data_IF_085266921332
#
_entry.id   IF_085266921332
#
_cell.length_a   1.000
_cell.length_b   1.000
_cell.length_c   1.000
_cell.angle_alpha   90.00
_cell.angle_beta   90.00
_cell.angle_gamma   90.00
#
_symmetry.space_group_name_H-M   'P 1'
#
loop_
_entity.id
_entity.type
_entity.pdbx_description
1 polymer ?
#
# COMPACT_ATOMS: atom_id res chain seq x y z
N UNK A 1 -5.27 -6.83 -19.92
CA UNK A 1 -5.28 -5.81 -18.39
C UNK A 1 -4.49 -6.39 -18.08
N UNK A 2 -3.91 -5.18 -17.45
CA UNK A 2 -2.84 -5.26 -16.08
C UNK A 2 -3.96 -5.92 -14.90
N UNK A 3 -3.35 -6.71 -14.18
CA UNK A 3 -3.76 -7.39 -12.95
C UNK A 3 -3.82 -6.39 -11.61
N UNK A 4 -4.81 -5.62 -11.05
CA UNK A 4 -4.41 -4.65 -10.56
C UNK A 4 -3.93 -5.57 -8.86
N UNK A 5 -3.61 -5.46 -7.99
CA UNK A 5 -3.32 -5.79 -6.45
C UNK A 5 -3.82 -4.55 -5.84
N UNK A 6 -3.86 -4.68 -4.72
CA UNK A 6 -4.34 -4.08 -3.57
C UNK A 6 -2.77 -4.29 -2.09
N UNK A 7 -2.30 -3.05 -2.03
CA UNK A 7 -1.31 -2.71 -1.06
C UNK A 7 -1.84 -2.08 0.34
N UNK A 8 -2.04 -2.63 1.37
CA UNK A 8 -3.13 -1.66 2.67
C UNK A 8 -1.46 -1.60 3.43
N UNK A 9 -1.56 -0.44 3.80
CA UNK A 9 -0.09 0.20 4.92
C UNK A 9 -0.72 0.17 6.06
N UNK A 10 -0.28 -0.92 7.23
CA UNK A 10 -1.14 -1.27 7.82
C UNK A 10 0.36 -0.78 9.60
N UNK A 11 1.30 -0.89 8.92
CA UNK A 11 2.89 -0.59 10.14
C UNK A 11 2.43 0.81 9.79
N UNK A 12 3.07 0.94 11.73
CA UNK A 12 2.99 2.34 11.76
C UNK A 12 3.50 2.39 13.40
N UNK A 13 4.42 3.29 13.68
CA UNK A 13 4.68 3.46 15.36
C UNK A 13 3.14 4.34 15.69
N UNK A 14 1.96 3.80 16.29
CA UNK A 14 1.09 4.15 17.06
C UNK A 14 1.59 4.95 18.15
N UNK A 15 2.47 5.03 18.83
CA UNK A 15 3.30 5.40 19.95
C UNK A 15 1.96 6.57 20.66
N UNK A 16 1.25 6.81 20.06
CA UNK A 16 0.64 8.16 20.62
C UNK A 16 -0.78 7.64 21.36
N UNK A 17 -1.47 6.47 20.79
CA UNK A 17 -2.71 5.82 21.37
C UNK A 17 -2.52 4.64 21.68
N UNK A 18 -1.49 3.89 21.95
CA UNK A 18 -1.30 2.71 22.85
C UNK A 18 -1.33 1.73 22.37
N UNK A 19 -1.97 1.84 21.11
CA UNK A 19 -2.98 0.58 20.34
C UNK A 19 -2.46 0.29 19.13
N UNK A 20 -2.18 -0.38 17.66
CA UNK A 20 -2.11 0.01 16.71
C UNK A 20 -2.97 0.27 16.12
N UNK A 21 -2.92 1.36 15.03
CA UNK A 21 -3.65 2.02 14.32
C UNK A 21 -4.87 1.32 13.45
N UNK A 22 -4.13 0.12 12.45
CA UNK A 22 -5.05 -0.96 12.35
C UNK A 22 -5.83 -1.29 12.56
N UNK A 23 -6.10 -1.75 13.85
CA UNK A 23 -7.01 -2.55 15.00
C UNK A 23 -8.18 -1.33 15.64
N UNK A 24 -7.92 -0.14 15.28
CA UNK A 24 -9.19 0.98 15.96
C UNK A 24 -10.02 0.34 15.17
N UNK A 25 -11.50 0.58 16.54
CA UNK A 25 -12.83 0.22 16.11
C UNK A 25 -13.25 1.30 14.78
N UNK A 26 -13.76 1.13 13.52
CA UNK A 26 -14.77 1.98 12.53
C UNK A 26 -15.73 1.39 12.58
N UNK A 27 -17.13 1.55 11.48
CA UNK A 27 -18.25 1.61 11.69
C UNK A 27 -18.52 0.12 11.89
N UNK A 28 -19.76 -0.06 12.47
CA UNK A 28 -20.23 -1.31 13.00
C UNK A 28 -19.27 -2.73 13.93
N UNK A 29 -18.48 -2.06 14.20
CA UNK A 29 -17.91 -2.72 15.07
C UNK A 29 -16.53 -3.50 14.37
N UNK A 30 -16.22 -3.14 12.71
CA UNK A 30 -14.91 -3.59 12.05
C UNK A 30 -13.36 -3.10 12.50
N UNK A 31 -12.92 -3.04 12.66
CA UNK A 31 -11.39 -2.71 12.75
C UNK A 31 -11.00 -1.86 11.57
N UNK A 32 -10.45 -0.60 11.13
CA UNK A 32 -9.96 -0.19 10.26
C UNK A 32 -9.13 -1.15 9.57
N UNK A 33 -8.39 -2.16 9.36
CA UNK A 33 -7.94 -3.07 8.53
C UNK A 33 -8.80 -3.84 8.10
N UNK A 34 -9.83 -4.36 8.74
CA UNK A 34 -11.03 -5.09 8.02
C UNK A 34 -11.55 -4.30 7.27
N UNK A 35 -12.02 -3.10 7.28
CA UNK A 35 -13.02 -2.25 6.57
C UNK A 35 -11.99 -2.02 5.49
N UNK A 36 -10.39 -1.80 5.23
CA UNK A 36 -9.63 -2.05 4.25
C UNK A 36 -9.43 -2.72 3.55
N UNK A 37 -9.26 -3.93 4.21
CA UNK A 37 -9.46 -5.45 3.36
C UNK A 37 -10.93 -6.00 2.82
N UNK A 38 -12.15 -5.50 3.46
CA UNK A 38 -12.69 -5.89 2.65
C UNK A 38 -13.12 -5.44 1.45
N UNK A 39 -13.00 -3.58 1.21
CA UNK A 39 -12.86 -2.99 -0.02
C UNK A 39 -12.09 -3.77 -1.26
N UNK A 40 -11.13 -4.29 -1.02
CA UNK A 40 -10.19 -5.11 -1.58
C UNK A 40 -10.91 -6.52 -2.33
N UNK A 41 -11.70 -7.13 -0.94
CA UNK A 41 -11.84 -8.23 -1.46
C UNK A 41 -13.32 -8.16 -2.02
N UNK A 42 -14.49 -7.20 -1.83
CA UNK A 42 -15.17 -7.21 -2.38
C UNK A 42 -14.94 -6.56 -4.11
N UNK A 43 -14.37 -6.00 -4.14
CA UNK A 43 -13.48 -5.78 -5.55
C UNK A 43 -13.27 -6.55 -6.13
N UNK A 44 -13.20 -8.00 -5.88
CA UNK A 44 -12.21 -9.36 -6.34
C UNK A 44 -11.00 -9.10 -6.60
N UNK A 45 -10.81 -8.27 -5.70
CA UNK A 45 -8.28 -8.25 -5.96
C UNK A 45 -7.87 -9.80 -5.32
N UNK A 46 -7.11 -10.08 -6.91
CA UNK A 46 -6.63 -11.15 -6.32
C UNK A 46 -4.83 -11.46 -5.36
N UNK A 47 -4.81 -10.25 -5.08
CA UNK A 47 -3.29 -10.15 -4.73
C UNK A 47 -3.32 -8.94 -3.83
N UNK A 48 -4.10 -9.50 -2.33
CA UNK A 48 -3.93 -8.12 -1.53
C UNK A 48 -2.87 -8.32 -0.22
N UNK A 49 -1.90 -7.66 0.01
CA UNK A 49 -0.65 -7.48 0.84
C UNK A 49 -0.75 -6.87 2.03
N UNK A 50 -0.73 -6.74 2.84
CA UNK A 50 -1.28 -6.34 4.51
C UNK A 50 0.47 -6.08 4.79
N UNK A 51 1.23 -4.48 5.00
CA UNK A 51 2.45 -4.28 5.19
C UNK A 51 1.88 -3.95 6.52
N UNK A 52 2.91 -4.62 7.76
CA UNK A 52 2.43 -4.73 8.91
C UNK A 52 4.10 -3.64 9.96
N UNK A 53 4.78 -3.19 8.56
CA UNK A 53 6.63 -2.67 9.26
C UNK A 53 7.15 -3.96 10.01
N UNK A 54 7.50 -3.50 11.13
CA UNK A 54 8.38 -4.38 12.28
C UNK A 54 7.25 -4.46 13.11
N UNK A 55 6.18 -4.98 13.08
CA UNK A 55 5.21 -5.20 14.33
C UNK A 55 4.55 -6.64 13.85
N UNK A 56 5.27 -7.77 14.83
CA UNK A 56 4.68 -9.20 14.64
C UNK A 56 3.45 -9.59 15.46
N UNK A 57 3.32 -8.39 16.50
CA UNK A 57 1.94 -9.13 16.96
C UNK A 57 1.14 -8.60 15.92
N UNK A 58 0.99 -7.21 15.69
CA UNK A 58 -0.32 -6.76 14.72
C UNK A 58 -0.35 -7.53 13.44
N UNK A 59 0.98 -8.37 13.19
CA UNK A 59 0.92 -9.53 11.72
C UNK A 59 -0.05 -10.53 12.68
N UNK A 60 0.23 -10.99 14.02
CA UNK A 60 -0.21 -12.18 14.43
C UNK A 60 -1.95 -11.88 14.62
N UNK A 61 -2.03 -10.26 15.74
CA UNK A 61 -3.48 -9.78 15.60
C UNK A 61 -4.27 -9.89 14.03
N UNK A 62 -3.95 -9.70 12.99
CA UNK A 62 -4.48 -9.40 12.00
C UNK A 62 -4.77 -10.97 10.88
N UNK A 63 -3.81 -11.82 11.45
CA UNK A 63 -4.23 -13.15 10.91
C UNK A 63 -5.25 -13.78 11.82
N UNK A 64 -5.11 -13.77 13.67
CA UNK A 64 -5.76 -14.32 14.56
C UNK A 64 -7.15 -13.65 14.03
N UNK A 65 -7.47 -12.64 14.08
CA UNK A 65 -8.58 -12.05 14.50
C UNK A 65 -9.47 -11.46 13.06
N UNK A 66 -8.77 -11.69 12.12
CA UNK A 66 -9.10 -11.36 10.60
C UNK A 66 -9.13 -12.28 9.98
N UNK A 67 -7.72 -12.77 9.50
CA UNK A 67 -7.63 -13.70 7.81
C UNK A 67 -8.63 -15.06 8.42
N UNK A 68 -8.43 -15.19 9.76
CA UNK A 68 -8.53 -16.86 10.03
C UNK A 68 -9.87 -16.98 10.03
N UNK A 69 -10.51 -15.79 10.19
CA UNK A 69 -12.64 -15.86 9.71
C UNK A 69 -12.87 -15.70 8.54
N UNK A 70 -12.06 -15.63 7.28
CA UNK A 70 -12.39 -15.19 6.24
C UNK A 70 -12.61 -16.84 5.59
N UNK A 71 -13.50 -16.83 4.58
CA UNK A 71 -13.46 -18.20 3.46
C UNK A 71 -11.95 -18.75 2.89
N UNK A 72 -11.82 -20.10 2.57
CA UNK A 72 -10.94 -20.40 2.02
C UNK A 72 -10.23 -19.70 1.08
N UNK A 73 -11.03 -19.08 -0.05
CA UNK A 73 -10.51 -18.52 -1.37
C UNK A 73 -10.55 -17.14 -0.71
N UNK A 74 -10.93 -16.14 -0.18
CA UNK A 74 -10.62 -14.87 0.50
C UNK A 74 -8.88 -15.17 0.97
N UNK A 75 -9.08 -16.40 1.80
CA UNK A 75 -7.57 -16.24 2.72
C UNK A 75 -6.60 -16.29 1.70
N UNK A 76 -6.68 -17.37 0.37
CA UNK A 76 -5.68 -17.30 -0.59
C UNK A 76 -5.16 -15.80 -1.50
N UNK A 77 -6.44 -15.16 -1.54
CA UNK A 77 -6.25 -13.67 -2.11
C UNK A 77 -5.48 -12.81 -0.75
N UNK A 78 -4.72 -13.27 0.11
CA UNK A 78 -4.05 -12.39 1.17
C UNK A 78 -3.05 -12.55 1.73
N UNK A 79 -2.15 -11.91 1.79
CA UNK A 79 -0.55 -12.02 2.44
C UNK A 79 -0.36 -11.06 3.44
N UNK A 80 0.34 -11.12 4.32
CA UNK A 80 0.98 -10.25 5.47
C UNK A 80 2.02 -10.45 5.18
N UNK A 81 2.96 -9.18 4.53
CA UNK A 81 4.05 -8.90 4.99
C UNK A 81 4.51 -7.63 5.79
N UNK A 82 5.59 -8.50 6.29
CA UNK A 82 6.84 -7.68 7.03
C UNK A 82 7.75 -6.81 6.21
N UNK A 83 8.34 -5.81 6.86
CA UNK A 83 9.33 -5.26 6.35
C UNK A 83 10.35 -5.66 6.01
N UNK A 84 11.10 -5.57 5.08
CA UNK A 84 12.37 -6.69 4.31
C UNK A 84 13.65 -5.32 4.86
N UNK A 85 13.28 -3.98 5.35
CA UNK A 85 14.21 -3.46 5.23
C UNK A 85 13.97 -2.58 6.85
N UNK A 86 15.27 -1.78 7.32
CA UNK A 86 14.91 -1.71 8.94
C UNK A 86 13.74 -0.56 8.95
N UNK A 87 13.91 0.33 9.74
CA UNK A 87 12.74 1.46 10.28
C UNK A 87 12.44 2.57 9.15
N UNK A 88 12.12 2.03 7.92
CA UNK A 88 12.10 2.85 6.94
C UNK A 88 10.66 3.56 6.51
N UNK A 89 9.65 3.73 7.67
CA UNK A 89 8.46 4.03 7.39
C UNK A 89 7.62 3.32 6.63
N UNK A 90 6.56 4.60 6.07
CA UNK A 90 5.77 3.36 5.19
C UNK A 90 6.54 3.00 3.41
N UNK A 91 8.05 4.03 3.54
CA UNK A 91 8.63 3.59 1.99
C UNK A 91 9.21 2.22 2.12
N UNK A 92 9.41 1.78 3.49
CA UNK A 92 10.38 0.45 3.91
C UNK A 92 8.76 -0.61 3.24
N UNK A 93 7.60 -0.41 3.58
CA UNK A 93 6.33 -1.18 3.53
C UNK A 93 6.30 -1.08 1.66
N UNK A 94 5.91 -0.09 1.56
CA UNK A 94 5.81 -0.21 -0.19
C UNK A 94 6.79 -0.72 -0.87
N UNK A 95 7.98 -0.97 -0.63
CA UNK A 95 9.03 -1.94 -1.07
C UNK A 95 8.95 -2.73 -0.95
N UNK A 96 8.70 -3.32 0.54
CA UNK A 96 8.66 -5.19 0.74
C UNK A 96 7.64 -5.58 0.20
N UNK A 97 6.02 -5.21 -0.07
CA UNK A 97 5.28 -5.49 -0.68
C UNK A 97 5.21 -5.53 -2.37
N UNK A 98 5.58 -4.50 -2.77
CA UNK A 98 6.13 -4.52 -4.40
C UNK A 98 7.32 -5.42 -4.73
N UNK A 99 8.22 -5.84 -3.70
CA UNK A 99 9.29 -6.87 -3.96
C UNK A 99 8.99 -8.23 -4.05
N UNK A 100 7.53 -8.60 -3.36
CA UNK A 100 6.53 -9.98 -3.33
C UNK A 100 5.53 -9.88 -4.18
N UNK A 101 5.02 -8.90 -4.39
CA UNK A 101 3.75 -8.58 -5.34
C UNK A 101 3.97 -9.76 -6.42
N UNK A 102 2.53 -9.73 -7.13
CA UNK A 102 2.53 -10.68 -8.15
C UNK A 102 1.81 -10.00 -9.38
N UNK A 103 0.86 -8.88 -8.92
CA UNK A 103 0.68 -8.26 -9.88
C UNK A 103 1.33 -7.24 -10.46
N UNK A 104 0.82 -6.65 -11.81
CA UNK A 104 1.04 -5.91 -12.67
C UNK A 104 0.99 -4.70 -12.14
N UNK A 105 0.12 -3.97 -11.39
CA UNK A 105 0.19 -2.62 -10.63
C UNK A 105 -0.83 -3.00 -9.21
N UNK A 106 -0.82 -2.37 -8.56
CA UNK A 106 -0.59 -1.93 -7.04
C UNK A 106 -1.75 -0.76 -6.77
N UNK A 107 -2.85 -0.65 -6.56
CA UNK A 107 -3.66 -0.13 -5.53
C UNK A 107 -3.24 0.12 -4.24
N UNK A 108 -2.32 1.54 -4.07
CA UNK A 108 -1.56 1.35 -2.39
C UNK A 108 -2.46 2.35 -1.29
N UNK A 109 -2.87 2.01 -0.08
CA UNK A 109 -3.97 2.35 0.30
C UNK A 109 -2.90 2.70 2.45
N UNK A 110 -3.26 3.91 2.76
CA UNK A 110 -3.17 3.26 4.12
C UNK A 110 -3.95 3.34 4.81
N UNK A 111 -4.12 2.22 6.17
CA UNK A 111 -5.12 1.89 7.16
C UNK A 111 -5.65 2.75 7.20
N UNK A 112 -5.34 3.89 7.21
CA UNK A 112 -6.34 5.24 8.05
C UNK A 112 -7.13 6.37 6.89
N UNK A 113 -7.22 5.14 5.87
CA UNK A 113 -7.69 6.49 4.50
C UNK A 113 -9.09 5.21 4.25
N UNK A 114 -9.98 5.47 5.24
CA UNK A 114 -11.18 4.23 5.34
C UNK A 114 -12.43 5.22 4.31
N UNK A 115 -12.23 6.28 3.39
CA UNK A 115 -13.01 6.68 2.41
C UNK A 115 -12.76 6.63 0.86
N UNK A 116 -11.41 5.84 0.98
CA UNK A 116 -10.75 5.85 -0.23
C UNK A 116 -11.77 4.63 -1.00
N UNK A 117 -12.10 4.75 -2.54
CA UNK A 117 -12.96 3.74 -2.79
C UNK A 117 -11.80 3.41 -3.94
N UNK A 118 -12.33 2.13 -4.65
CA UNK A 118 -11.92 0.70 -5.11
C UNK A 118 -11.94 1.64 -6.89
N UNK A 119 -13.25 2.30 -7.04
CA UNK A 119 -13.10 2.90 -8.19
C UNK A 119 -12.66 3.95 -9.01
N UNK A 120 -11.82 4.77 -7.91
CA UNK A 120 -10.96 5.80 -7.48
C UNK A 120 -9.79 4.85 -8.51
N UNK A 121 -9.18 3.98 -7.92
CA UNK A 121 -7.63 3.12 -8.66
C UNK A 121 -7.98 2.25 -9.29
N UNK A 122 -9.43 2.74 -10.02
CA UNK A 122 -9.71 1.52 -11.60
C UNK A 122 -9.60 2.48 -12.17
N UNK A 123 -9.68 3.92 -12.32
CA UNK A 123 -9.35 5.05 -13.24
C UNK A 123 -8.07 5.39 -12.93
N UNK A 124 -7.49 5.50 -12.16
CA UNK A 124 -6.04 5.55 -12.43
C UNK A 124 -5.07 4.46 -12.94
N UNK A 125 -5.54 3.02 -12.54
CA UNK A 125 -4.97 2.27 -13.34
C UNK A 125 -5.12 2.50 -14.69
N UNK A 126 -6.45 2.93 -15.60
CA UNK A 126 -6.38 3.22 -16.79
C UNK A 126 -5.71 4.40 -17.29
N UNK A 127 -5.62 5.27 -16.65
CA UNK A 127 -4.16 5.92 -16.56
C UNK A 127 -3.19 5.35 -16.69
N UNK A 128 -2.94 4.70 -16.20
CA UNK A 128 -1.03 4.25 -15.99
C UNK A 128 -0.95 2.84 -16.94
N UNK A 129 -2.05 2.44 -17.76
CA UNK A 129 -2.17 1.46 -18.78
C UNK A 129 -2.38 2.74 -20.12
N UNK A 130 -2.78 3.42 -20.11
CA UNK A 130 -2.65 4.17 -21.53
C UNK A 130 -1.67 5.06 -21.59
N UNK A 131 -0.85 5.33 -20.64
CA UNK A 131 0.08 6.40 -20.50
C UNK A 131 1.58 6.39 -20.33
N UNK A 132 1.78 4.58 -20.27
CA UNK A 132 2.85 3.88 -19.90
C UNK A 132 3.69 4.91 -18.38
N UNK A 133 3.07 5.18 -17.27
CA UNK A 133 2.88 5.35 -16.36
C UNK A 133 3.62 4.36 -15.51
N UNK A 134 4.36 4.59 -14.54
CA UNK A 134 5.02 4.09 -13.36
C UNK A 134 4.34 3.89 -11.76
N UNK A 135 3.71 5.19 -11.73
CA UNK A 135 3.40 5.69 -11.12
C UNK A 135 2.21 6.83 -10.74
N UNK A 136 0.99 6.70 -10.44
CA UNK A 136 -0.03 7.80 -9.76
C UNK A 136 -0.19 8.03 -8.64
N UNK A 137 -0.29 9.33 -8.10
CA UNK A 137 -0.34 9.77 -6.58
C UNK A 137 -1.77 10.78 -6.77
N UNK A 138 -2.67 11.23 -6.05
CA UNK A 138 -3.21 12.84 -6.18
C UNK A 138 -2.79 13.35 -5.60
N UNK A 139 -3.29 14.63 -5.51
CA UNK A 139 -2.91 15.75 -5.10
C UNK A 139 -3.81 16.58 -3.68
N UNK A 140 -3.63 16.39 -2.80
CA UNK A 140 -4.89 17.16 -1.86
C UNK A 140 -4.99 18.55 -2.11
N UNK A 141 -5.93 18.89 -1.76
CA UNK A 141 -6.35 20.45 -2.11
C UNK A 141 -5.20 21.32 -1.52
N UNK A 142 -4.75 21.45 -0.89
CA UNK A 142 -3.43 22.20 -0.16
C UNK A 142 -2.09 22.01 -1.02
N UNK A 143 -2.29 21.30 -2.23
CA UNK A 143 -1.27 20.60 -3.33
C UNK A 143 -0.13 20.02 -2.83
N UNK A 144 -0.69 18.96 -1.92
CA UNK A 144 0.44 18.09 -1.06
C UNK A 144 0.39 16.69 -1.91
N UNK A 145 0.98 15.96 -2.39
CA UNK A 145 1.29 14.64 -2.93
C UNK A 145 0.30 13.35 -1.57
N UNK A 146 -0.34 12.71 -1.76
CA UNK A 146 -0.86 11.97 -1.47
C UNK A 146 -0.30 10.25 -1.46
N UNK A 147 1.33 10.07 -1.28
CA UNK A 147 1.61 8.84 -2.24
C UNK A 147 1.52 7.40 -0.99
N UNK A 148 0.71 7.82 -0.37
CA UNK A 148 -0.12 6.59 0.57
C UNK A 148 -1.28 6.07 0.13
N UNK A 149 -1.78 6.95 -1.41
CA UNK A 149 -2.98 6.31 -1.82
C UNK A 149 -2.86 7.00 -3.28
N UNK A 150 -2.45 5.80 -3.99
CA UNK A 150 -1.89 5.72 -5.65
C UNK A 150 -1.85 4.51 -6.20
N UNK A 151 -1.32 4.34 -6.96
CA UNK A 151 -1.25 3.35 -7.82
C UNK A 151 0.74 2.97 -8.02
N UNK A 152 0.75 1.82 -8.14
CA UNK A 152 2.47 1.75 -8.51
C UNK A 152 2.32 0.33 -8.82
N UNK A 153 3.62 0.64 -9.79
CA UNK A 153 4.24 -0.61 -10.64
C UNK A 153 5.44 -1.30 -9.64
N UNK A 154 5.37 -2.40 -9.77
CA UNK A 154 6.22 -3.15 -8.77
C UNK A 154 7.18 -3.05 -9.86
N UNK A 155 8.12 -2.44 -11.01
CA UNK A 155 9.24 -1.80 -11.07
C UNK A 155 9.44 -1.01 -10.74
N UNK A 156 9.15 0.27 -9.68
CA UNK A 156 9.78 1.12 -9.07
C UNK A 156 10.48 0.49 -7.74
N UNK A 157 9.86 -1.01 -7.28
CA UNK A 157 11.09 -1.19 -6.74
C UNK A 157 12.54 -1.44 -6.14
N UNK A 158 13.08 -1.66 -7.52
CA UNK A 158 14.05 -1.25 -8.14
C UNK A 158 14.90 -0.12 -7.48
N UNK A 159 14.31 1.16 -7.51
CA UNK A 159 14.85 2.31 -7.38
C UNK A 159 14.23 2.97 -6.36
N UNK A 160 13.68 2.06 -5.42
CA UNK A 160 12.89 2.92 -3.94
C UNK A 160 14.00 1.89 -3.15
N UNK A 161 14.01 0.65 -3.75
CA UNK A 161 15.73 0.03 -3.00
C UNK A 161 17.25 1.00 -3.00
N UNK A 162 17.32 1.51 -4.25
CA UNK A 162 17.95 2.92 -3.98
C UNK A 162 18.10 3.61 -3.77
N UNK A 163 17.07 4.40 -3.22
CA UNK A 163 16.86 5.42 -1.91
C UNK A 163 16.80 4.95 -0.82
N UNK A 164 16.32 3.75 -0.35
CA UNK A 164 16.75 3.00 1.10
C UNK A 164 17.97 3.10 1.42
N UNK A 165 18.96 3.18 0.85
CA UNK A 165 20.34 3.12 0.87
C UNK A 165 20.79 4.38 1.41
N UNK A 166 20.35 5.17 1.12
CA UNK A 166 20.34 6.95 1.38
C UNK A 166 19.87 7.46 2.46
N UNK A 167 20.16 8.42 2.85
CA UNK A 167 19.87 9.46 4.23
C UNK A 167 18.29 9.89 4.55
N UNK A 168 18.14 10.00 2.77
CA UNK A 168 16.70 10.46 2.90
C UNK A 168 15.39 9.60 2.93
N UNK A 169 14.51 8.62 3.34
CA UNK A 169 14.20 7.04 3.19
C UNK A 169 12.78 7.54 3.24
N UNK A 170 12.30 9.07 3.05
CA UNK A 170 10.65 9.66 3.13
C UNK A 170 10.22 9.06 1.91
N UNK A 171 8.77 8.96 1.41
CA UNK A 171 7.91 8.41 0.71
C UNK A 171 7.85 9.68 -0.25
N UNK A 172 7.58 10.71 0.00
CA UNK A 172 7.90 12.08 -0.56
C UNK A 172 9.34 12.35 -1.56
N UNK A 173 10.04 12.27 -1.17
CA UNK A 173 11.39 12.34 -1.68
C UNK A 173 11.42 11.09 -2.93
N UNK A 174 11.26 9.97 -2.63
CA UNK A 174 11.18 8.87 -3.58
C UNK A 174 10.14 9.47 -4.49
N UNK A 175 9.08 9.87 -4.03
CA UNK A 175 8.43 10.47 -5.68
C UNK A 175 9.23 11.53 -5.97
N UNK A 176 9.61 12.04 -5.52
CA UNK A 176 10.29 13.03 -6.28
C UNK A 176 11.85 12.84 -7.10
N UNK A 177 12.48 11.85 -6.26
CA UNK A 177 13.18 11.21 -7.19
C UNK A 177 12.91 10.06 -8.24
N UNK A 178 11.80 9.83 -8.36
CA UNK A 178 10.79 8.36 -9.29
C UNK A 178 10.61 9.46 -10.50
N UNK A 179 9.92 10.48 -10.30
CA UNK A 179 9.36 11.88 -11.52
C UNK A 179 10.40 12.67 -11.93
N UNK A 180 11.26 12.76 -11.42
CA UNK A 180 12.76 13.27 -11.73
C UNK A 180 13.54 12.55 -13.30
N UNK A 181 13.42 11.17 -12.54
CA UNK A 181 13.87 10.28 -13.57
C UNK A 181 13.00 9.96 -14.99
N UNK A 182 11.90 10.08 -14.88
CA UNK A 182 10.86 9.85 -15.92
C UNK A 182 10.28 11.02 -16.33
N UNK A 183 10.87 12.32 -16.23
CA UNK A 183 10.87 13.55 -16.63
C UNK A 183 12.09 13.84 -17.84
N UNK A 184 13.05 13.46 -17.25
CA UNK A 184 14.13 13.84 -18.34
C UNK A 184 14.23 12.93 -19.21
N UNK A 185 13.96 11.82 -19.63
CA UNK A 185 13.93 11.24 -21.07
C UNK A 185 12.62 11.22 -21.80
N UNK A 186 11.64 12.28 -21.83
CA UNK A 186 11.22 12.84 -22.62
C UNK A 186 11.55 13.64 -23.38
N UNK A 187 12.73 14.27 -23.27
CA UNK A 187 13.34 15.52 -24.08
C UNK A 187 14.11 15.66 -25.45
#
# INVERSE_FOLDING_TARGET
MDKLGLIILAGGLSTRMGQPKALLPWINGESLISHALRKGLDADIQDILISIGDDEQLGLAIQTHIIDTLSNDEKNKVSIVRDSVGRCGPLGGLYSTLAVGTSSAYAVMAVDMPFMEMDLYYDWLYQVEHNDWNVIVPYSESGKSEPMAGIYRPYIASLIQSILVGENVSLHHALDVICLLYTSDAA
#
